data_IF_700532851444
#
_entry.id   IF_700532851444
#
_cell.length_a   1.000
_cell.length_b   1.000
_cell.length_c   1.000
_cell.angle_alpha   90.00
_cell.angle_beta   90.00
_cell.angle_gamma   90.00
#
_symmetry.space_group_name_H-M   'P 1'
#
loop_
_entity.id
_entity.type
_entity.pdbx_description
1 polymer ?
#
# COMPACT_ATOMS: atom_id res chain seq x y z
N UNK A 1 -15.16 8.11 -16.78
CA UNK A 1 -14.47 7.29 -15.45
C UNK A 1 -13.08 7.46 -15.52
N UNK A 2 -12.34 8.36 -13.90
CA UNK A 2 -11.37 9.02 -13.63
C UNK A 2 -10.67 7.64 -12.96
N UNK A 3 -9.37 7.15 -12.54
CA UNK A 3 -8.77 6.05 -12.03
C UNK A 3 -7.36 6.13 -12.35
N UNK A 4 -7.16 6.01 -10.63
CA UNK A 4 -5.48 6.05 -10.49
C UNK A 4 -5.06 4.59 -10.23
N UNK A 5 -4.15 3.79 -10.80
CA UNK A 5 -3.81 2.83 -10.36
C UNK A 5 -2.01 2.95 -10.09
N UNK A 6 -2.10 2.42 -8.32
CA UNK A 6 -0.49 2.35 -7.92
C UNK A 6 -0.52 1.04 -8.09
N UNK A 7 1.09 0.70 -8.16
CA UNK A 7 1.50 -0.26 -7.46
C UNK A 7 2.19 0.32 -6.07
N UNK A 8 2.23 -0.45 -4.98
CA UNK A 8 2.44 0.26 -3.50
C UNK A 8 4.44 -0.20 -3.35
N UNK A 9 4.83 -1.14 -4.23
CA UNK A 9 6.28 -1.12 -4.22
C UNK A 9 6.51 -0.48 -4.77
N UNK A 10 6.49 0.37 -6.18
CA UNK A 10 7.15 1.27 -6.69
C UNK A 10 6.55 2.43 -5.13
N UNK A 11 5.70 3.31 -4.98
CA UNK A 11 5.57 3.91 -3.96
C UNK A 11 6.35 3.87 -2.66
N UNK A 12 6.47 2.85 -2.22
CA UNK A 12 7.62 2.61 -1.42
C UNK A 12 9.11 2.93 -1.68
N UNK A 13 8.97 2.30 -2.62
CA UNK A 13 10.76 2.80 -3.51
C UNK A 13 10.86 4.47 -3.89
N UNK A 14 10.08 4.94 -4.32
CA UNK A 14 9.99 6.03 -4.96
C UNK A 14 10.05 7.17 -3.66
N UNK A 15 9.49 6.45 -2.58
CA UNK A 15 9.32 7.31 -1.41
C UNK A 15 10.89 7.32 -0.51
N UNK A 16 10.99 6.25 -0.79
CA UNK A 16 13.00 5.89 0.21
C UNK A 16 13.85 6.64 -1.15
N UNK A 17 13.37 7.10 -2.19
CA UNK A 17 14.72 7.60 -2.65
C UNK A 17 14.10 9.02 -3.34
N UNK A 18 13.07 9.69 -2.81
CA UNK A 18 12.48 11.07 -2.49
C UNK A 18 13.58 11.63 -1.10
N UNK A 19 13.18 10.79 0.14
CA UNK A 19 13.65 11.47 1.29
C UNK A 19 15.48 11.38 1.14
N UNK A 20 16.74 12.47 2.00
CA UNK A 20 17.69 11.52 1.57
C UNK A 20 17.86 12.93 2.74
N UNK A 21 19.30 11.70 3.42
CA UNK A 21 19.57 12.50 4.76
C UNK A 21 21.94 12.07 4.43
N UNK A 22 22.53 13.70 4.41
CA UNK A 22 23.64 14.13 4.52
C UNK A 22 23.90 13.37 2.66
N UNK A 23 22.77 14.05 1.95
CA UNK A 23 23.41 14.32 0.37
C UNK A 23 23.56 12.65 -0.03
N UNK A 24 22.96 11.63 0.74
CA UNK A 24 22.74 10.10 -0.05
C UNK A 24 20.91 9.85 -0.07
N UNK A 25 19.97 9.31 -0.61
CA UNK A 25 19.19 8.88 -0.70
C UNK A 25 19.00 8.05 0.22
N UNK A 26 17.47 7.97 1.55
CA UNK A 26 17.54 6.89 2.45
C UNK A 26 16.99 5.70 1.77
N UNK A 27 17.02 5.03 0.12
CA UNK A 27 17.14 3.93 -0.62
C UNK A 27 18.71 3.37 -0.82
N UNK A 28 19.64 4.63 -1.12
CA UNK A 28 21.09 4.44 -0.68
C UNK A 28 21.45 3.90 -0.01
N UNK A 29 20.97 4.58 1.33
CA UNK A 29 22.15 4.29 2.61
C UNK A 29 21.42 3.14 2.73
N UNK A 30 20.02 2.50 2.92
CA UNK A 30 19.48 1.31 3.27
C UNK A 30 20.38 0.00 2.38
N UNK A 31 20.47 0.40 0.88
CA UNK A 31 21.15 -0.85 0.30
C UNK A 31 22.55 -0.76 0.95
N UNK A 32 23.44 0.06 1.28
CA UNK A 32 24.77 -0.32 2.09
C UNK A 32 24.74 -0.60 3.62
N UNK A 33 23.47 -0.62 4.43
CA UNK A 33 23.24 -1.08 5.46
C UNK A 33 22.94 -2.52 5.60
N UNK A 34 21.78 -2.91 4.54
CA UNK A 34 21.54 -4.38 3.86
C UNK A 34 22.99 -5.17 4.13
N UNK A 35 23.53 -4.63 3.79
CA UNK A 35 25.35 -5.51 3.49
C UNK A 35 26.01 -5.85 4.27
N UNK A 36 25.53 -4.74 5.16
CA UNK A 36 26.37 -4.50 6.97
C UNK A 36 25.71 -5.39 8.28
N UNK A 37 24.51 -5.40 7.53
CA UNK A 37 23.09 -5.57 8.96
C UNK A 37 22.18 -5.58 8.14
N UNK A 38 21.48 -6.80 7.56
CA UNK A 38 19.87 -7.11 7.05
C UNK A 38 19.04 -6.68 8.26
N UNK A 39 19.29 -7.17 9.59
CA UNK A 39 17.92 -6.71 10.36
C UNK A 39 17.86 -5.29 10.45
N UNK A 40 18.88 -4.69 10.68
CA UNK A 40 18.62 -2.88 11.06
C UNK A 40 18.28 -2.70 9.84
N UNK A 41 18.77 -2.47 8.42
CA UNK A 41 18.34 -2.23 7.60
C UNK A 41 16.34 -2.76 7.12
N UNK A 42 16.35 -3.72 7.65
CA UNK A 42 14.76 -3.87 7.27
C UNK A 42 14.09 -3.42 8.32
N UNK A 43 13.88 -3.17 9.43
CA UNK A 43 13.48 -2.32 10.59
C UNK A 43 13.46 -0.93 10.69
N UNK A 44 14.67 -0.09 9.21
CA UNK A 44 14.58 1.02 9.51
C UNK A 44 13.54 1.39 8.20
N UNK A 45 13.57 0.49 6.59
CA UNK A 45 12.84 0.49 6.12
C UNK A 45 11.13 0.05 6.68
N UNK A 46 10.84 -0.61 6.73
CA UNK A 46 9.87 -0.78 8.04
C UNK A 46 9.33 0.36 8.75
N UNK A 47 9.67 1.11 9.75
CA UNK A 47 9.65 2.27 10.40
C UNK A 47 9.48 3.04 9.17
N UNK A 48 10.22 3.68 8.27
CA UNK A 48 9.68 4.79 7.59
C UNK A 48 8.57 4.74 6.65
N UNK A 49 8.26 3.37 6.52
CA UNK A 49 7.15 3.75 5.91
C UNK A 49 5.61 3.20 6.49
N UNK A 50 5.86 3.06 8.01
CA UNK A 50 4.93 3.51 8.99
C UNK A 50 4.87 4.72 9.36
N UNK A 51 5.75 5.69 9.21
CA UNK A 51 5.88 6.76 9.38
C UNK A 51 4.66 7.48 8.66
N UNK A 52 3.95 8.61 9.54
CA UNK A 52 3.17 9.97 9.24
C UNK A 52 4.06 10.64 8.01
N UNK A 53 5.09 11.15 7.82
CA UNK A 53 5.68 11.13 6.79
C UNK A 53 5.44 9.92 5.21
N UNK A 54 5.36 9.11 5.31
CA UNK A 54 5.12 8.33 3.54
C UNK A 54 3.32 8.18 3.82
N UNK A 55 2.70 7.87 4.85
CA UNK A 55 1.14 8.37 4.35
C UNK A 55 0.42 9.56 4.42
N UNK A 56 1.26 10.70 4.72
CA UNK A 56 1.44 12.17 4.16
C UNK A 56 1.96 12.47 2.38
N UNK A 57 2.77 11.75 1.93
CA UNK A 57 3.50 11.59 0.77
C UNK A 57 2.46 10.89 -0.10
N UNK A 58 1.77 9.36 0.35
CA UNK A 58 0.97 8.96 -0.07
C UNK A 58 -0.04 9.16 -0.51
N UNK A 59 -0.95 9.75 1.06
CA UNK A 59 -2.25 10.30 0.99
C UNK A 59 -2.04 11.84 -0.67
N UNK A 60 -1.19 12.76 -0.71
CA UNK A 60 -0.79 14.05 -1.22
C UNK A 60 -1.09 13.25 -2.74
N UNK A 61 0.05 12.31 -3.13
CA UNK A 61 0.03 11.61 -4.38
C UNK A 61 -0.99 11.28 -5.10
N UNK A 62 -2.20 10.45 -4.24
CA UNK A 62 -3.53 9.73 -4.81
C UNK A 62 -4.78 11.06 -4.87
N UNK A 63 -4.75 12.46 -3.82
CA UNK A 63 -5.22 13.57 -3.59
C UNK A 63 -5.12 14.36 -5.24
N UNK A 64 -3.62 14.54 -5.05
CA UNK A 64 -2.88 15.25 -6.24
C UNK A 64 -3.96 14.64 -8.11
N UNK A 65 -4.14 13.70 -8.04
CA UNK A 65 -4.29 12.78 -9.54
C UNK A 65 -5.98 13.37 -9.67
N UNK A 66 -6.48 13.52 -8.68
CA UNK A 66 -8.29 13.74 -7.94
C UNK A 66 -8.33 15.27 -7.80
N UNK A 67 -7.57 16.05 -8.47
CA UNK A 67 -7.60 17.33 -7.86
C UNK A 67 -8.64 17.95 -9.25
N UNK A 68 -9.46 18.48 -8.73
CA UNK A 68 -10.91 19.08 -9.61
C UNK A 68 -12.29 18.75 -9.09
N UNK A 69 -13.39 19.72 -9.63
CA UNK A 69 -14.59 18.96 -9.81
C UNK A 69 -14.95 17.94 -10.91
N UNK A 70 -15.18 16.33 -10.39
CA UNK A 70 -15.25 15.43 -11.33
C UNK A 70 -16.93 14.69 -10.94
N UNK A 71 -17.74 14.83 -11.56
CA UNK A 71 -19.38 14.25 -11.54
C UNK A 71 -18.86 12.53 -11.87
N UNK A 72 -17.04 12.12 -12.39
CA UNK A 72 -17.16 10.56 -12.46
C UNK A 72 -16.89 9.82 -11.46
N UNK A 73 -17.38 8.68 -11.26
CA UNK A 73 -16.78 7.58 -10.35
C UNK A 73 -15.53 7.14 -10.11
N UNK A 74 -14.92 7.99 -9.40
CA UNK A 74 -13.07 8.26 -8.96
C UNK A 74 -13.11 6.82 -8.36
N UNK A 75 -12.15 5.80 -8.95
CA UNK A 75 -11.49 4.75 -8.35
C UNK A 75 -10.11 4.83 -7.68
N UNK A 76 -9.40 4.19 -6.91
CA UNK A 76 -8.03 4.18 -6.71
C UNK A 76 -8.11 2.53 -6.62
N UNK A 77 -6.84 2.17 -7.52
CA UNK A 77 -6.75 0.76 -7.77
C UNK A 77 -5.05 0.31 -7.31
N UNK A 78 -5.17 -0.70 -6.02
CA UNK A 78 -4.00 -0.82 -5.39
C UNK A 78 -3.47 -1.91 -5.79
N UNK A 79 -2.00 -2.17 -6.43
CA UNK A 79 -1.54 -3.35 -6.61
C UNK A 79 -0.10 -3.65 -5.52
N UNK A 80 0.32 -5.10 -6.10
CA UNK A 80 2.00 -4.93 -5.74
C UNK A 80 2.29 -5.27 -4.00
N UNK A 81 1.27 -5.36 -3.43
CA UNK A 81 1.76 -6.04 -2.20
C UNK A 81 2.49 -7.41 -1.66
N UNK A 82 2.58 -8.10 -2.58
CA UNK A 82 3.58 -9.71 -2.71
C UNK A 82 4.52 -8.81 -2.32
N UNK A 83 4.98 -8.02 -3.72
CA UNK A 83 6.68 -7.69 -3.78
C UNK A 83 6.58 -6.17 -2.14
N UNK A 84 6.10 -5.75 -1.65
CA UNK A 84 6.15 -5.00 -0.76
C UNK A 84 6.30 -5.46 0.70
N UNK A 85 6.16 -6.85 0.56
CA UNK A 85 5.89 -7.60 1.96
C UNK A 85 7.80 -8.03 1.56
N UNK A 86 7.99 -7.94 3.68
CA UNK A 86 7.54 -7.75 4.75
C UNK A 86 7.25 -6.70 5.10
N UNK A 87 7.65 -5.31 4.17
CA UNK A 87 8.20 -3.89 4.45
C UNK A 87 7.05 -3.11 5.04
N UNK A 88 5.64 -3.62 4.40
CA UNK A 88 4.26 -2.97 4.30
C UNK A 88 3.40 -4.17 3.81
N UNK A 89 2.29 -4.03 4.77
CA UNK A 89 0.89 -4.76 4.89
C UNK A 89 -0.13 -4.24 4.57
N UNK A 90 -0.60 -4.72 3.65
CA UNK A 90 -2.61 -4.40 2.89
C UNK A 90 -2.99 -3.31 4.30
N UNK A 91 -3.08 -4.23 5.38
CA UNK A 91 -4.48 -4.07 6.38
C UNK A 91 -3.54 -2.80 7.07
N UNK A 92 -2.44 -2.51 7.22
CA UNK A 92 -1.86 -1.46 7.73
C UNK A 92 -1.78 -0.17 6.84
N UNK A 93 -1.79 -0.55 5.62
CA UNK A 93 -1.82 0.91 4.90
C UNK A 93 -3.06 1.11 4.79
N UNK A 94 -4.04 0.54 4.75
CA UNK A 94 -5.63 0.81 4.40
C UNK A 94 -5.86 1.33 5.96
N UNK A 95 -5.75 0.80 6.47
CA UNK A 95 -6.07 1.48 7.73
C UNK A 95 -5.55 2.87 8.13
N UNK A 96 -4.62 3.42 8.18
CA UNK A 96 -3.70 4.53 7.99
C UNK A 96 -4.06 5.09 6.99
N UNK A 97 -4.82 4.96 5.75
CA UNK A 97 -5.51 5.66 4.69
C UNK A 97 -6.76 5.67 4.71
N UNK A 98 -7.59 5.32 5.62
CA UNK A 98 -8.74 5.29 5.86
C UNK A 98 -9.67 6.47 5.45
N UNK A 99 -9.07 7.64 5.14
CA UNK A 99 -9.77 9.02 4.76
C UNK A 99 -10.13 8.62 3.40
N UNK A 100 -9.31 8.15 2.68
CA UNK A 100 -8.94 7.91 1.01
C UNK A 100 -9.98 7.21 0.79
N UNK A 101 -10.63 6.14 1.54
CA UNK A 101 -11.23 5.22 1.12
C UNK A 101 -12.72 5.75 1.41
N UNK A 102 -13.00 7.05 2.56
CA UNK A 102 -14.52 7.76 2.29
C UNK A 102 -13.93 8.46 1.04
N UNK A 103 -13.40 8.55 1.11
CA UNK A 103 -13.67 10.11 -0.65
C UNK A 103 -13.49 9.14 -2.06
N UNK A 104 -12.74 7.88 -2.07
CA UNK A 104 -12.82 7.25 -3.31
C UNK A 104 -13.38 6.03 -3.10
N UNK A 105 -13.59 5.27 -4.14
CA UNK A 105 -13.83 3.54 -4.61
C UNK A 105 -12.68 3.00 -4.84
N UNK A 106 -11.82 2.54 -3.13
CA UNK A 106 -10.37 1.69 -3.25
C UNK A 106 -11.04 0.37 -3.85
N UNK A 107 -10.14 -0.08 -4.93
CA UNK A 107 -9.73 -1.51 -5.03
C UNK A 107 -8.61 -2.21 -5.13
N UNK A 108 -8.53 -3.27 -4.70
CA UNK A 108 -7.23 -3.96 -3.85
C UNK A 108 -6.86 -4.86 -4.74
N UNK A 109 -5.92 -5.51 -5.48
CA UNK A 109 -5.69 -6.54 -6.32
C UNK A 109 -4.63 -6.87 -5.07
N UNK A 110 -4.56 -8.06 -4.36
CA UNK A 110 -4.19 -8.79 -3.41
C UNK A 110 -4.03 -10.24 -3.54
N UNK A 111 -2.70 -10.43 -4.01
CA UNK A 111 -2.24 -11.83 -4.52
C UNK A 111 -2.44 -12.61 -3.04
N UNK A 112 -3.52 -13.57 -2.84
CA UNK A 112 -3.86 -14.17 -1.75
C UNK A 112 -5.20 -14.61 -1.41
N UNK A 113 -5.77 -14.79 -0.15
CA UNK A 113 -7.28 -14.74 0.00
C UNK A 113 -7.49 -13.50 1.37
N UNK A 114 -8.76 -12.94 1.29
CA UNK A 114 -9.10 -12.80 2.25
C UNK A 114 -10.89 -13.08 2.45
N UNK A 115 -10.76 -13.38 4.11
CA UNK A 115 -11.96 -14.00 4.44
C UNK A 115 -11.98 -13.51 6.19
N UNK A 116 -13.39 -13.49 6.61
CA UNK A 116 -13.49 -12.74 7.76
C UNK A 116 -12.84 -11.65 8.95
N UNK A 117 -12.51 -10.79 7.46
CA UNK A 117 -11.61 -9.14 7.76
C UNK A 117 -10.28 -9.36 7.78
N UNK A 118 -10.09 -11.10 7.40
CA UNK A 118 -8.26 -11.07 8.11
C UNK A 118 -7.58 -11.25 6.23
N UNK A 119 -6.59 -10.57 5.84
CA UNK A 119 -5.94 -10.91 4.73
C UNK A 119 -4.73 -12.04 5.08
N UNK A 120 -4.45 -13.17 3.93
CA UNK A 120 -3.78 -13.97 3.93
C UNK A 120 -2.88 -14.13 2.55
N UNK A 121 -1.96 -13.80 2.46
CA UNK A 121 -1.06 -13.37 1.34
C UNK A 121 -0.29 -14.99 0.93
N UNK A 122 -0.81 -14.99 -0.34
CA UNK A 122 -0.03 -16.21 -0.59
C UNK A 122 -1.14 -17.42 -0.56
N UNK A 123 -1.68 -17.22 0.65
CA UNK A 123 -2.58 -18.25 1.15
C UNK A 123 -1.74 -19.01 2.34
N UNK A 124 -0.49 -18.11 2.08
CA UNK A 124 0.26 -19.04 3.88
C UNK A 124 0.93 -18.17 4.82
N UNK A 125 0.38 -16.64 4.15
CA UNK A 125 1.48 -15.69 5.59
C UNK A 125 -0.19 -14.78 5.90
N UNK A 126 -0.46 -15.14 7.00
CA UNK A 126 -1.90 -14.56 7.64
C UNK A 126 -1.54 -13.12 8.09
N UNK A 127 -1.94 -12.38 8.18
CA UNK A 127 -2.43 -11.16 8.70
C UNK A 127 -3.01 -10.93 9.87
N UNK A 128 -2.70 -10.85 11.21
CA UNK A 128 -2.78 -10.69 12.18
C UNK A 128 -4.05 -9.41 12.32
N UNK A 129 -3.71 -8.12 11.04
CA UNK A 129 -4.41 -7.21 11.29
C UNK A 129 -5.44 -7.33 10.56
N UNK A 130 -6.92 -7.36 11.48
CA UNK A 130 -8.15 -7.08 10.84
C UNK A 130 -8.64 -5.54 10.36
N UNK A 131 -8.90 -5.65 9.11
CA UNK A 131 -9.58 -4.39 7.81
C UNK A 131 -10.24 -5.25 7.45
N UNK A 132 -12.01 -4.69 7.56
CA UNK A 132 -13.04 -4.76 6.78
C UNK A 132 -13.11 -4.43 5.56
N UNK A 133 -13.06 -5.23 4.49
CA UNK A 133 -13.55 -5.12 2.87
C UNK A 133 -14.40 -5.91 2.42
N UNK A 134 -14.87 -5.75 1.40
CA UNK A 134 -15.66 -6.75 0.18
C UNK A 134 -14.83 -7.15 -0.19
N UNK A 135 -14.98 -8.71 -0.25
CA UNK A 135 -14.47 -9.73 -1.32
C UNK A 135 -15.21 -9.93 -2.79
N UNK A 136 -14.63 -9.09 -3.86
CA UNK A 136 -14.76 -8.76 -5.27
C UNK A 136 -15.52 -9.99 -6.14
N UNK A 137 -14.52 -10.86 -5.43
CA UNK A 137 -14.61 -12.37 -6.26
C UNK A 137 -15.56 -13.34 -5.72
N UNK A 138 -15.91 -12.97 -4.62
CA UNK A 138 -17.24 -13.81 -4.30
C UNK A 138 -18.26 -13.04 -4.35
N UNK A 139 -18.41 -11.97 -4.66
CA UNK A 139 -20.03 -11.16 -5.21
C UNK A 139 -20.14 -11.32 -6.76
N UNK A 140 -18.85 -11.58 -7.53
CA UNK A 140 -19.04 -11.51 -8.96
C UNK A 140 -19.48 -13.37 -9.27
N UNK A 141 -18.70 -13.96 -8.63
CA UNK A 141 -19.20 -15.57 -8.62
C UNK A 141 -20.33 -15.84 -8.22
N UNK A 142 -21.44 -15.31 -7.02
CA UNK A 142 -22.51 -15.38 -6.86
C UNK A 142 -23.68 -14.95 -7.90
N UNK A 143 -23.06 -14.35 -9.14
CA UNK A 143 -23.73 -13.72 -10.07
C UNK A 143 -23.55 -14.91 -11.10
N UNK A 144 -22.86 -16.06 -11.05
CA UNK A 144 -22.29 -16.94 -11.65
C UNK A 144 -23.25 -18.02 -11.31
N UNK A 145 -24.02 -18.69 -10.77
CA UNK A 145 -25.44 -19.66 -10.60
C UNK A 145 -26.47 -19.30 -10.92
#
# INVERSE_FOLDING_TARGET
>A
MDCLVLNIYHELIDFLKSESFAGKSIFDSVLEKEKEDPERAFLWVRNKLQSEKFIKYFTQKVKKHFQGETEKKVYLILYGFGSSFPYLRASELLKKTEQLIKDFKVIVFYPGSYSDAKYSLFGILDDDNMYRANNLNRQLGELAK
#
